data_IF_447214634706
#
_entry.id   IF_447214634706
#
_cell.length_a   1.000
_cell.length_b   1.000
_cell.length_c   1.000
_cell.angle_alpha   90.00
_cell.angle_beta   90.00
_cell.angle_gamma   90.00
#
_symmetry.space_group_name_H-M   'P 1'
#
loop_
_entity.id
_entity.type
_entity.pdbx_description
1 polymer ?
#
# COMPACT_ATOMS: atom_id res chain seq x y z
N UNK A 1 16.59 -15.62 6.14
CA UNK A 1 15.54 -15.02 6.51
C UNK A 1 16.49 -13.25 5.77
N UNK A 2 15.75 -13.15 4.19
CA UNK A 2 16.51 -11.86 3.85
C UNK A 2 15.65 -10.63 4.24
N UNK A 3 14.91 -10.15 5.46
CA UNK A 3 14.42 -9.30 6.07
C UNK A 3 14.23 -9.43 7.34
N UNK A 4 15.47 -9.96 7.78
CA UNK A 4 15.77 -9.85 9.63
C UNK A 4 15.98 -8.01 9.43
N UNK A 5 14.61 -7.96 10.34
CA UNK A 5 15.55 -6.01 11.35
C UNK A 5 14.47 -4.85 10.44
N UNK A 6 13.78 -5.95 9.22
CA UNK A 6 12.95 -4.75 8.33
C UNK A 6 11.53 -4.73 9.03
N UNK A 7 11.10 -4.00 8.78
CA UNK A 7 9.62 -3.34 9.11
C UNK A 7 8.52 -3.23 8.10
N UNK A 8 7.89 -3.44 7.57
CA UNK A 8 6.57 -3.44 6.51
C UNK A 8 5.42 -3.30 7.10
N UNK A 9 5.19 -2.06 6.39
CA UNK A 9 3.34 -1.76 7.19
C UNK A 9 2.65 -1.81 5.82
N UNK A 10 1.62 -2.52 5.73
CA UNK A 10 0.50 -2.92 4.99
C UNK A 10 -0.90 -2.21 5.39
N UNK A 11 -1.48 -1.54 4.61
CA UNK A 11 -2.62 -0.63 4.79
C UNK A 11 -3.62 -1.47 4.83
N UNK A 12 -4.86 -1.41 5.51
CA UNK A 12 -5.99 -2.66 5.59
C UNK A 12 -7.20 -1.47 5.66
N UNK A 13 -8.53 -2.01 5.20
CA UNK A 13 -9.81 -1.65 5.34
C UNK A 13 -10.57 -2.44 4.40
N UNK A 14 -11.79 -2.20 4.62
CA UNK A 14 -13.03 -3.31 4.00
C UNK A 14 -13.03 -3.54 2.97
N UNK A 15 -13.11 -4.53 2.27
CA UNK A 15 -13.26 -5.04 0.95
C UNK A 15 -11.66 -5.34 0.38
N UNK A 16 -10.59 -5.65 1.39
CA UNK A 16 -9.60 -6.05 1.05
C UNK A 16 -9.36 -7.36 0.21
N UNK A 17 -8.69 -7.75 -0.65
CA UNK A 17 -8.11 -8.64 -1.39
C UNK A 17 -7.72 -10.52 -0.07
N UNK A 18 -8.24 -10.86 0.35
CA UNK A 18 -8.38 -11.97 1.36
C UNK A 18 -6.91 -12.50 0.42
N UNK A 19 -6.95 -13.06 -0.44
CA UNK A 19 -5.46 -14.39 -1.00
C UNK A 19 -4.14 -13.34 -1.08
N UNK A 20 -4.03 -11.89 -1.27
CA UNK A 20 -2.95 -11.16 -0.81
C UNK A 20 -3.00 -10.43 0.47
N UNK A 21 -3.86 -10.17 1.20
CA UNK A 21 -3.26 -10.33 2.61
C UNK A 21 -3.03 -11.48 3.57
N UNK A 22 -3.24 -12.84 2.78
CA UNK A 22 -3.00 -13.70 3.48
C UNK A 22 -1.70 -14.23 3.41
N UNK A 23 -1.59 -14.11 2.18
CA UNK A 23 0.22 -14.33 1.30
C UNK A 23 0.83 -13.36 2.20
N UNK A 24 1.03 -11.77 2.41
CA UNK A 24 1.44 -11.11 2.99
C UNK A 24 1.85 -11.52 4.16
N UNK A 25 0.96 -12.13 4.85
CA UNK A 25 0.55 -12.46 6.18
C UNK A 25 1.82 -13.29 6.88
N UNK A 26 1.99 -14.39 5.97
CA UNK A 26 3.08 -15.55 5.81
C UNK A 26 4.10 -15.29 5.49
N UNK A 27 4.52 -14.71 3.91
CA UNK A 27 5.18 -14.41 3.45
C UNK A 27 6.31 -13.75 4.09
N UNK A 28 6.05 -12.60 4.04
CA UNK A 28 7.22 -11.31 4.42
C UNK A 28 7.65 -11.83 6.17
N UNK A 29 6.67 -12.43 7.58
CA UNK A 29 7.29 -12.78 8.39
C UNK A 29 8.87 -14.33 8.27
N UNK A 30 8.24 -14.82 6.93
CA UNK A 30 9.05 -15.94 6.56
C UNK A 30 10.66 -15.61 6.16
N UNK A 31 10.42 -14.69 5.58
CA UNK A 31 11.59 -13.86 5.43
C UNK A 31 12.16 -12.98 6.67
N UNK A 32 11.82 -13.27 7.74
CA UNK A 32 12.08 -12.66 9.27
C UNK A 32 11.84 -10.90 9.39
N UNK A 33 10.76 -10.61 8.53
CA UNK A 33 10.53 -9.09 8.63
C UNK A 33 9.18 -9.17 10.03
N UNK A 34 9.18 -7.80 10.21
CA UNK A 34 8.12 -7.57 10.98
C UNK A 34 7.27 -6.65 10.67
N UNK A 35 5.87 -7.16 10.19
CA UNK A 35 4.64 -7.21 9.68
C UNK A 35 3.68 -6.26 10.22
N UNK A 36 3.66 -5.33 9.93
CA UNK A 36 2.31 -4.40 10.88
C UNK A 36 1.08 -3.93 9.46
N UNK A 37 -0.31 -4.23 9.89
CA UNK A 37 -1.57 -3.41 9.33
C UNK A 37 -1.48 -2.41 9.83
N UNK A 38 -1.85 -1.12 9.01
CA UNK A 38 -2.41 -0.17 9.89
C UNK A 38 -3.46 0.49 8.88
N UNK A 39 -4.29 0.59 9.67
CA UNK A 39 -5.62 1.43 9.28
C UNK A 39 -6.43 2.82 9.79
N UNK A 40 -7.20 3.33 9.17
CA UNK A 40 -8.07 4.55 10.15
C UNK A 40 -8.72 4.18 11.21
N UNK A 41 -8.56 4.43 12.47
CA UNK A 41 -9.48 3.41 13.57
C UNK A 41 -10.57 4.67 13.94
N UNK A 42 -10.16 5.94 13.05
CA UNK A 42 -11.58 6.83 13.91
C UNK A 42 -11.55 7.22 15.44
N UNK A 43 -10.45 6.94 16.36
CA UNK A 43 -10.21 6.86 17.70
C UNK A 43 -10.27 5.44 18.17
N UNK A 44 -11.08 4.57 17.54
CA UNK A 44 -11.10 2.79 18.13
C UNK A 44 -9.64 2.45 18.34
N UNK A 45 -10.35 1.61 19.71
CA UNK A 45 -8.70 0.59 20.05
C UNK A 45 -8.59 0.06 18.67
N UNK A 46 -9.67 -1.00 18.12
CA UNK A 46 -9.36 -2.04 17.35
C UNK A 46 -10.80 -1.91 16.55
N UNK A 47 -10.67 -2.11 14.75
CA UNK A 47 -11.63 -1.99 14.08
C UNK A 47 -11.75 -3.53 13.60
N UNK A 48 -12.95 -3.83 13.23
CA UNK A 48 -12.62 -5.39 12.59
C UNK A 48 -13.29 -5.08 10.98
N UNK A 49 -12.51 -5.52 9.93
CA UNK A 49 -12.66 -5.31 8.21
C UNK A 49 -13.09 -6.77 8.24
N UNK A 50 -14.05 -6.50 6.76
CA UNK A 50 -14.14 -8.15 5.66
C UNK A 50 -13.48 -7.65 4.40
N UNK A 51 -13.08 -9.01 4.00
CA UNK A 51 -12.89 -9.15 2.86
C UNK A 51 -13.80 -8.91 2.15
N UNK A 52 -13.38 -8.92 0.57
CA UNK A 52 -14.30 -8.93 -0.63
C UNK A 52 -14.37 -10.42 -1.23
N UNK A 53 -13.62 -11.80 -0.96
CA UNK A 53 -13.70 -12.61 -1.72
C UNK A 53 -14.78 -13.50 -0.62
N UNK A 54 -14.26 -13.67 0.43
CA UNK A 54 -14.87 -14.74 1.47
C UNK A 54 -15.61 -14.18 2.41
N UNK A 55 -15.42 -12.71 2.47
CA UNK A 55 -15.66 -11.83 3.74
C UNK A 55 -15.06 -12.10 5.18
N UNK A 56 -14.00 -12.76 4.89
CA UNK A 56 -12.89 -13.08 6.10
C UNK A 56 -13.21 -11.78 7.07
N UNK A 57 -13.14 -11.92 8.33
CA UNK A 57 -12.84 -10.62 9.35
C UNK A 57 -11.47 -10.78 9.71
N UNK A 58 -11.17 -9.45 9.52
CA UNK A 58 -9.65 -8.97 9.69
C UNK A 58 -9.52 -8.01 11.19
N UNK A 59 -9.04 -8.34 12.12
CA UNK A 59 -9.01 -7.24 13.06
C UNK A 59 -7.43 -6.39 12.75
N UNK A 60 -7.93 -5.00 13.22
CA UNK A 60 -6.64 -4.08 13.04
C UNK A 60 -6.93 -3.48 14.11
N UNK A 61 -5.83 -3.39 14.95
CA UNK A 61 -5.68 -2.80 16.13
C UNK A 61 -4.63 -1.41 16.18
N UNK A 62 -3.73 -1.61 14.94
CA UNK A 62 -2.66 -0.36 14.58
C UNK A 62 -3.53 0.50 13.58
N UNK A 63 -2.72 2.29 13.56
CA UNK A 63 -3.44 3.18 12.94
C UNK A 63 -2.04 3.59 12.96
N UNK A 64 -1.86 4.16 10.92
CA UNK A 64 -1.40 5.63 11.03
C UNK A 64 -1.70 6.78 11.15
N UNK A 65 -2.82 6.99 11.96
CA UNK A 65 -3.45 8.42 12.49
C UNK A 65 -2.77 9.14 13.67
N UNK A 66 -2.09 10.14 13.42
CA UNK A 66 -1.29 10.53 14.11
C UNK A 66 0.22 9.82 14.89
N UNK A 67 0.30 8.94 13.60
CA UNK A 67 1.97 8.37 13.35
C UNK A 67 2.85 9.76 13.47
N UNK A 68 4.31 9.82 14.35
CA UNK A 68 5.12 10.50 13.95
C UNK A 68 6.06 10.30 12.78
N UNK A 69 6.96 11.09 12.70
CA UNK A 69 8.05 10.49 11.44
C UNK A 69 9.09 9.66 11.82
N UNK A 70 9.22 9.91 13.13
CA UNK A 70 10.43 8.99 13.78
C UNK A 70 9.83 7.63 13.69
N UNK A 71 9.05 7.07 13.94
CA UNK A 71 8.03 5.89 13.48
C UNK A 71 7.60 5.48 12.38
N UNK A 72 7.67 6.65 11.92
CA UNK A 72 7.21 6.54 9.89
C UNK A 72 8.76 5.71 9.27
N UNK A 73 9.72 6.60 9.44
CA UNK A 73 10.99 6.37 8.90
C UNK A 73 11.66 4.74 9.72
N UNK A 74 10.92 4.49 10.84
CA UNK A 74 11.15 3.24 11.30
C UNK A 74 10.77 1.91 10.07
N UNK A 75 9.73 2.25 8.80
CA UNK A 75 9.35 1.45 8.23
C UNK A 75 10.77 1.34 6.85
N UNK A 76 10.64 0.20 6.60
CA UNK A 76 11.53 -0.11 5.58
C UNK A 76 10.23 0.21 4.20
N UNK A 77 9.15 -0.76 4.11
CA UNK A 77 8.30 -0.23 3.28
C UNK A 77 7.11 -0.30 3.63
N UNK A 78 6.14 0.75 2.53
CA UNK A 78 4.72 0.43 3.18
C UNK A 78 4.09 0.17 1.66
N UNK A 79 3.11 -0.26 2.08
CA UNK A 79 2.35 -1.13 0.96
C UNK A 79 0.71 -0.41 0.85
N UNK A 80 0.35 -0.27 -0.57
CA UNK A 80 -1.02 -0.42 -0.31
C UNK A 80 -2.03 -1.44 -1.40
N UNK A 81 -2.03 -2.42 -0.80
CA UNK A 81 -3.07 -3.11 -1.34
C UNK A 81 -3.85 -3.10 -2.43
N UNK A 82 -4.30 -4.82 -3.08
CA UNK A 82 -5.22 -4.84 -3.36
C UNK A 82 -6.75 -4.60 -3.38
N UNK A 83 -7.90 -4.70 -3.78
CA UNK A 83 -9.24 -4.32 -3.52
C UNK A 83 -9.75 -3.00 -3.34
N UNK A 84 -10.46 -2.89 -2.47
CA UNK A 84 -11.27 -1.22 -2.35
C UNK A 84 -10.60 -0.44 -1.20
N UNK A 85 -9.54 -0.81 -0.28
CA UNK A 85 -8.81 -0.51 0.65
C UNK A 85 -8.40 0.76 0.06
N UNK A 86 -7.96 1.47 -0.83
CA UNK A 86 -7.39 2.33 -1.49
C UNK A 86 -8.88 3.51 -1.91
N UNK A 87 -10.02 3.07 -1.95
CA UNK A 87 -11.07 3.69 -2.55
C UNK A 87 -11.68 4.04 -0.75
N UNK A 88 -12.07 3.42 0.08
CA UNK A 88 -12.47 3.45 1.45
C UNK A 88 -11.63 4.32 2.16
N UNK A 89 -10.19 4.26 2.24
CA UNK A 89 -9.00 5.04 2.90
C UNK A 89 -8.79 6.68 2.58
N UNK A 90 -9.46 6.74 1.03
CA UNK A 90 -9.09 8.27 0.47
C UNK A 90 -10.55 8.72 1.16
N UNK A 91 -11.67 8.50 2.00
CA UNK A 91 -12.33 9.21 2.03
C UNK A 91 -11.85 10.34 2.72
N UNK A 92 -12.60 11.15 2.61
CA UNK A 92 -12.49 13.06 3.27
C UNK A 92 -13.91 13.47 3.64
N UNK A 93 -14.16 13.73 4.65
CA UNK A 93 -15.55 14.83 4.61
C UNK A 93 -15.41 15.99 4.20
N UNK A 94 -14.28 16.67 4.87
CA UNK A 94 -13.78 18.39 4.01
C UNK A 94 -13.34 17.77 2.60
N UNK A 95 -13.81 18.84 1.64
CA UNK A 95 -13.41 18.91 0.61
C UNK A 95 -12.19 19.55 0.24
N UNK A 96 -12.05 20.07 0.79
CA UNK A 96 -10.65 21.09 0.62
C UNK A 96 -9.26 20.33 1.58
N UNK A 97 -9.38 19.40 1.69
CA UNK A 97 -8.61 18.35 2.98
C UNK A 97 -7.78 17.29 1.84
N UNK A 98 -7.39 16.33 1.92
CA UNK A 98 -6.60 15.14 1.16
C UNK A 98 -6.84 14.32 2.55
N UNK A 99 -7.79 12.98 2.20
CA UNK A 99 -7.54 11.88 3.64
C UNK A 99 -6.19 11.54 4.37
N UNK A 100 -6.77 10.81 5.38
CA UNK A 100 -5.57 11.15 6.44
C UNK A 100 -4.31 9.61 5.73
N UNK A 101 -5.18 8.73 5.27
CA UNK A 101 -4.34 8.10 4.56
C UNK A 101 -3.24 8.34 3.38
N UNK A 102 -4.06 9.54 2.25
CA UNK A 102 -3.26 10.29 1.58
C UNK A 102 -2.16 10.88 2.14
N UNK A 103 -2.25 11.56 3.44
CA UNK A 103 -1.20 12.58 3.59
C UNK A 103 -0.09 11.29 4.00
N UNK A 104 -1.03 10.76 4.99
CA UNK A 104 1.10 9.23 5.43
C UNK A 104 1.75 8.86 4.32
N UNK A 105 0.83 8.52 2.84
CA UNK A 105 1.00 8.34 1.85
C UNK A 105 2.44 9.59 1.57
N UNK A 106 1.78 10.21 1.50
CA UNK A 106 2.53 11.62 1.05
C UNK A 106 3.53 11.42 2.05
N UNK A 107 3.62 11.96 3.26
CA UNK A 107 4.49 11.64 4.33
C UNK A 107 5.73 10.35 3.97
N UNK A 108 5.09 9.20 3.57
CA UNK A 108 5.87 8.46 2.95
C UNK A 108 6.76 8.33 1.92
N UNK A 109 6.59 9.38 0.83
CA UNK A 109 7.41 9.20 -0.22
C UNK A 109 7.85 10.62 0.01
N UNK A 110 8.06 11.16 0.79
CA UNK A 110 8.87 12.61 1.17
C UNK A 110 10.53 11.75 1.78
N UNK A 111 9.79 10.73 1.96
CA UNK A 111 11.08 9.51 2.88
C UNK A 111 11.84 8.54 1.69
N UNK A 112 13.05 8.95 1.29
CA UNK A 112 13.47 7.98 -0.12
C UNK A 112 13.97 6.59 0.45
N UNK A 113 14.20 6.30 2.13
CA UNK A 113 14.41 4.97 2.42
C UNK A 113 13.61 3.89 2.47
N UNK A 114 12.21 4.36 2.66
CA UNK A 114 11.32 3.80 2.64
C UNK A 114 10.91 3.37 1.55
N UNK A 115 10.47 1.84 0.78
CA UNK A 115 10.18 1.23 -0.16
C UNK A 115 8.84 1.64 -0.33
N UNK A 116 8.08 2.12 -1.66
CA UNK A 116 6.78 2.60 -1.60
C UNK A 116 5.91 0.95 -2.77
N UNK A 117 4.99 0.26 -2.24
CA UNK A 117 4.86 -0.37 -2.98
C UNK A 117 3.03 -0.25 -2.94
N UNK A 118 2.71 -0.52 -4.02
CA UNK A 118 1.36 0.09 -4.31
C UNK A 118 0.37 -0.83 -5.42
N UNK A 119 -0.17 -1.95 -5.48
CA UNK A 119 -1.15 -2.84 -6.10
C UNK A 119 -2.22 -2.77 -6.93
N UNK A 120 -2.74 -2.96 -7.93
CA UNK A 120 -4.00 -2.86 -8.52
C UNK A 120 -4.87 -1.86 -8.26
N UNK A 121 -5.86 -1.80 -7.31
CA UNK A 121 -6.55 -0.71 -7.53
C UNK A 121 -5.95 0.37 -6.06
N UNK A 122 -5.18 -0.20 -5.37
CA UNK A 122 -4.52 0.78 -4.49
C UNK A 122 -3.46 1.65 -4.78
N UNK A 123 -3.61 2.20 -6.62
CA UNK A 123 -3.06 3.52 -6.80
C UNK A 123 -3.91 4.39 -6.67
N UNK A 124 -5.28 4.22 -6.59
CA UNK A 124 -6.41 5.42 -6.60
C UNK A 124 -5.99 6.24 -4.94
N UNK A 125 -5.55 5.58 -4.15
CA UNK A 125 -5.05 6.54 -3.08
C UNK A 125 -3.94 7.35 -3.42
N UNK A 126 -3.30 7.94 -4.37
CA UNK A 126 -2.17 8.85 -4.70
C UNK A 126 -3.02 9.73 -5.32
N UNK A 127 -4.53 9.43 -6.03
CA UNK A 127 -5.46 10.09 -7.13
C UNK A 127 -5.15 11.74 -6.55
N UNK A 128 -5.36 11.98 -5.73
CA UNK A 128 -5.77 13.20 -5.01
C UNK A 128 -3.92 14.10 -4.94
N UNK A 129 -3.02 13.37 -5.09
CA UNK A 129 -1.57 13.84 -5.08
C UNK A 129 -0.83 13.52 -5.84
N UNK A 130 -1.12 13.49 -7.50
CA UNK A 130 -0.55 12.87 -8.83
C UNK A 130 0.51 13.68 -9.02
N UNK A 131 1.37 14.07 -7.99
CA UNK A 131 3.27 14.54 -8.16
C UNK A 131 3.81 13.79 -7.62
N UNK A 132 3.08 12.75 -6.64
CA UNK A 132 4.22 11.69 -6.20
C UNK A 132 4.32 10.41 -6.82
N UNK A 133 3.51 10.15 -8.70
CA UNK A 133 3.81 9.41 -9.71
C UNK A 133 4.00 10.32 -11.21
N UNK A 134 3.93 11.44 -11.04
CA UNK A 134 3.65 12.05 -12.15
C UNK A 134 5.24 11.91 -12.69
N UNK A 135 5.40 11.20 -14.21
CA UNK A 135 6.21 10.98 -14.67
C UNK A 135 7.08 9.59 -14.68
N UNK A 136 6.62 8.89 -13.16
CA UNK A 136 7.02 7.71 -13.19
C UNK A 136 6.55 6.67 -13.48
N UNK A 137 6.73 5.32 -13.92
CA UNK A 137 6.68 4.22 -14.90
C UNK A 137 5.84 3.56 -13.50
N UNK A 138 4.40 2.92 -13.79
CA UNK A 138 3.33 2.51 -13.24
C UNK A 138 2.82 1.17 -13.79
N UNK A 139 2.72 0.33 -12.87
CA UNK A 139 0.77 -0.53 -14.00
C UNK A 139 -0.04 -0.35 -12.56
N UNK A 140 -1.18 -0.41 -12.81
CA UNK A 140 -2.00 -0.74 -12.26
C UNK A 140 -3.32 -1.83 -12.51
N UNK A 141 -4.37 -2.15 -11.90
CA UNK A 141 -5.52 -2.81 -12.40
C UNK A 141 -5.87 -1.94 -13.69
N UNK A 142 -6.50 -2.60 -15.15
CA UNK A 142 -6.75 -2.51 -16.71
C UNK A 142 -7.39 -1.17 -15.96
N UNK A 143 -8.53 -1.11 -15.65
CA UNK A 143 -9.70 -0.18 -15.01
C UNK A 143 -9.04 1.13 -14.82
N UNK A 144 -7.64 1.34 -14.37
CA UNK A 144 -7.18 2.48 -13.71
C UNK A 144 -5.85 3.11 -14.88
N UNK A 145 -6.19 2.75 -16.09
CA UNK A 145 -5.57 2.77 -17.36
C UNK A 145 -5.32 4.11 -17.77
N UNK A 146 -6.75 4.81 -17.31
CA UNK A 146 -6.96 6.15 -17.89
C UNK A 146 -6.33 7.31 -16.32
N UNK A 147 -6.50 7.16 -14.93
CA UNK A 147 -6.23 7.69 -13.85
C UNK A 147 -4.66 7.72 -14.06
N UNK A 148 -4.22 6.25 -14.36
CA UNK A 148 -2.55 6.73 -14.39
C UNK A 148 -2.33 7.70 -15.51
N UNK A 149 -3.02 7.91 -16.62
CA UNK A 149 -2.60 8.87 -17.55
C UNK A 149 -3.12 10.61 -17.08
N UNK A 150 -4.24 10.35 -16.38
CA UNK A 150 -4.86 11.74 -15.99
C UNK A 150 -3.79 12.32 -14.69
N UNK A 151 -2.83 11.13 -13.64
CA UNK A 151 -2.26 11.60 -12.75
C UNK A 151 -0.86 12.34 -13.55
N UNK A 152 -1.09 11.77 -15.22
CA UNK A 152 0.83 12.33 -15.43
C UNK A 152 2.07 11.05 -15.36
N UNK A 153 1.35 9.99 -14.74
CA UNK A 153 2.52 8.71 -14.69
C UNK A 153 2.45 7.95 -15.85
N UNK A 154 3.11 7.51 -16.38
CA UNK A 154 3.76 6.30 -17.81
C UNK A 154 3.29 5.04 -17.18
N UNK A 155 1.72 4.71 -17.95
CA UNK A 155 1.65 3.27 -17.80
C UNK A 155 2.21 2.10 -18.66
N UNK A 156 2.91 1.25 -17.71
CA UNK A 156 3.90 0.34 -18.66
C UNK A 156 3.08 -1.35 -18.45
N UNK A 157 2.87 -1.46 -19.28
CA UNK A 157 2.31 -2.77 -19.95
C UNK A 157 3.15 -4.40 -18.96
N UNK A 158 3.26 -4.26 -18.14
CA UNK A 158 3.67 -5.60 -17.61
C UNK A 158 3.15 -5.86 -16.15
N UNK A 159 3.30 -7.05 -15.31
CA UNK A 159 2.50 -7.66 -14.30
C UNK A 159 3.39 -6.32 -12.62
N UNK A 160 4.38 -6.29 -12.82
CA UNK A 160 5.39 -5.44 -11.58
C UNK A 160 6.21 -4.51 -12.45
N UNK A 161 5.63 -3.30 -12.03
CA UNK A 161 7.17 -2.35 -12.42
C UNK A 161 7.68 -1.43 -11.10
N UNK A 162 8.70 -1.38 -11.58
CA UNK A 162 9.63 -0.76 -10.51
C UNK A 162 10.41 0.36 -10.97
N UNK A 163 10.38 1.54 -10.67
CA UNK A 163 10.95 2.93 -10.46
C UNK A 163 11.56 3.64 -9.14
N UNK A 164 12.46 3.58 -9.15
CA UNK A 164 13.50 3.64 -7.91
C UNK A 164 13.06 2.65 -6.50
N UNK A 165 12.08 4.01 -5.58
CA UNK A 165 11.37 3.84 -4.69
C UNK A 165 10.10 3.07 -4.78
N UNK A 166 9.68 2.84 -6.07
CA UNK A 166 8.31 2.97 -6.11
C UNK A 166 8.17 1.20 -6.67
N UNK A 167 7.43 0.35 -5.99
CA UNK A 167 6.95 -1.01 -6.68
C UNK A 167 5.83 -0.76 -6.97
N UNK A 168 5.21 -1.05 -8.15
CA UNK A 168 4.09 -1.08 -8.66
C UNK A 168 3.55 -2.93 -9.11
N UNK A 169 1.87 -3.38 -9.01
CA UNK A 169 1.66 -4.55 -9.10
C UNK A 169 0.06 -4.11 -9.61
N UNK A 170 0.33 -5.06 -11.37
CA UNK A 170 -1.21 -5.23 -11.91
C UNK A 170 -2.59 -5.02 -11.21
N UNK A 171 -2.41 -6.52 -10.43
CA UNK A 171 -3.80 -7.07 -9.84
C UNK A 171 -3.25 -7.89 -8.95
N UNK A 172 -4.27 -7.91 -7.68
CA UNK A 172 -4.43 -8.71 -6.12
C UNK A 172 -3.43 -10.15 -7.03
N UNK A 173 -4.45 -10.87 -7.87
CA UNK A 173 -3.81 -11.79 -7.90
C UNK A 173 -1.97 -11.81 -8.60
N UNK A 174 -1.29 -11.14 -8.79
CA UNK A 174 0.05 -10.57 -8.91
C UNK A 174 1.07 -10.77 -7.60
N UNK A 175 -0.20 -11.10 -6.61
CA UNK A 175 0.49 -10.29 -4.88
C UNK A 175 1.60 -10.92 -4.89
N UNK A 176 2.10 -12.60 -5.31
CA UNK A 176 3.25 -13.12 -5.02
C UNK A 176 3.94 -12.80 -5.88
N UNK A 177 4.26 -12.20 -7.25
CA UNK A 177 5.29 -11.38 -8.02
C UNK A 177 5.68 -9.74 -7.32
N UNK A 178 4.79 -9.51 -6.98
CA UNK A 178 4.89 -8.03 -6.19
C UNK A 178 5.79 -8.36 -4.96
N UNK A 179 5.16 -8.88 -4.13
CA UNK A 179 5.72 -9.02 -2.53
C UNK A 179 7.39 -9.44 -3.17
N UNK A 180 8.08 -10.39 -3.89
CA UNK A 180 9.10 -10.89 -4.09
C UNK A 180 9.99 -10.03 -4.57
N UNK A 181 9.03 -8.91 -5.45
CA UNK A 181 10.18 -8.40 -6.22
C UNK A 181 10.25 -6.62 -4.82
N UNK A 182 9.42 -6.62 -3.96
CA UNK A 182 10.10 -5.91 -2.88
C UNK A 182 10.99 -6.93 -2.17
N UNK A 183 10.19 -8.12 -1.72
CA UNK A 183 11.70 -8.70 -0.49
C UNK A 183 12.81 -8.43 -1.01
N UNK A 184 13.08 -8.76 -2.81
CA UNK A 184 14.30 -8.82 -3.29
C UNK A 184 15.32 -7.05 -3.07
N UNK A 185 14.31 -5.75 -3.38
CA UNK A 185 14.71 -4.95 -3.32
C UNK A 185 15.69 -4.35 -1.23
N UNK A 186 14.31 -5.16 -0.85
CA UNK A 186 14.70 -4.60 0.58
C UNK A 186 15.94 -5.55 0.90
N UNK A 187 16.22 -6.86 0.06
CA UNK A 187 17.23 -7.42 0.80
C UNK A 187 18.50 -7.03 0.42
N UNK A 188 18.79 -6.25 -0.64
CA UNK A 188 19.71 -5.69 -1.45
C UNK A 188 20.32 -5.95 -1.86
#
# INVERSE_FOLDING_TARGET
MKLQGKKIAVLIEGDFYEHEIWYYHFRFPEEGAELHFLSRLWGQPSLSFKGHEYHAPFECNESFENMDDETLRSYSAIIVPAGMVADRLRYTDDVNKISPATEFLKRAFAEKSILKGIICHGLWLVAPVPELVRGRRVVAHNNLIGDVKNMGAIYTNEDVVVDGDLVTGRTGGHCHLFAHKIIDMLAG
#
